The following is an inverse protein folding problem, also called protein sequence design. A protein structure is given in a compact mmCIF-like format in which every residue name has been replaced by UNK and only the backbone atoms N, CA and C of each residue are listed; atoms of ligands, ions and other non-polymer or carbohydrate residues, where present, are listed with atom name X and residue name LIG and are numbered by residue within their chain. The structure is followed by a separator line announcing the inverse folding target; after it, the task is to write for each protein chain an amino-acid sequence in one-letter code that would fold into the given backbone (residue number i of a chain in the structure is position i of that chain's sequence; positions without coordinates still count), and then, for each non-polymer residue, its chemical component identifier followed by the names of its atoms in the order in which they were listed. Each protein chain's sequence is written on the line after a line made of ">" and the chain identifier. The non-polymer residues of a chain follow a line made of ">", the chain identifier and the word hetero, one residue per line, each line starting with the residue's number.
data_IF_090861498583
#
_entry.id   IF_090861498583
#
_cell.length_a   1.000
_cell.length_b   1.000
_cell.length_c   1.000
_cell.angle_alpha   90.00
_cell.angle_beta   90.00
_cell.angle_gamma   90.00
#
_symmetry.space_group_name_H-M   'P 1'
#
loop_
_entity.id
_entity.type
_entity.pdbx_description
1 polymer ?
#
# COMPACT_ATOMS: atom_id res chain seq x y z
N UNK A 1 -49.99 14.00 -12.19
CA UNK A 1 -48.51 14.21 -11.46
C UNK A 1 -48.40 12.63 -11.18
N UNK A 2 -47.35 11.92 -12.53
CA UNK A 2 -46.73 10.36 -12.60
C UNK A 2 -45.67 10.64 -11.28
N UNK A 3 -45.71 9.67 -10.85
CA UNK A 3 -44.71 8.61 -9.97
C UNK A 3 -43.72 7.91 -10.71
N UNK A 4 -42.67 8.63 -10.88
CA UNK A 4 -41.09 8.17 -11.42
C UNK A 4 -41.00 7.18 -10.50
N UNK A 5 -41.06 5.87 -10.76
CA UNK A 5 -40.63 4.61 -10.14
C UNK A 5 -38.74 4.88 -10.90
N UNK A 6 -37.89 5.45 -10.17
CA UNK A 6 -36.60 5.45 -10.64
C UNK A 6 -36.79 4.19 -9.45
N UNK A 7 -35.37 3.28 -9.77
CA UNK A 7 -34.93 2.05 -9.12
C UNK A 7 -34.66 2.53 -7.69
N UNK A 8 -35.35 2.55 -6.87
CA UNK A 8 -35.05 2.57 -5.11
C UNK A 8 -33.58 2.09 -4.91
N UNK A 9 -32.76 2.88 -5.18
CA UNK A 9 -31.79 2.27 -4.51
C UNK A 9 -31.51 1.81 -3.16
N UNK A 10 -32.15 0.38 -2.81
CA UNK A 10 -32.39 0.42 -1.67
C UNK A 10 -31.11 0.42 -0.51
N UNK A 11 -29.88 0.47 -0.87
CA UNK A 11 -28.75 1.30 0.16
C UNK A 11 -28.78 2.47 0.09
N UNK A 12 -29.38 3.54 -0.80
CA UNK A 12 -29.43 4.60 -0.34
C UNK A 12 -30.80 4.55 0.57
N UNK A 13 -31.86 4.04 0.75
CA UNK A 13 -32.49 4.16 1.74
C UNK A 13 -32.43 4.21 3.37
N UNK A 14 -31.71 2.77 3.17
CA UNK A 14 -30.95 2.10 4.65
C UNK A 14 -30.28 3.23 5.37
N UNK A 15 -29.15 3.68 4.01
CA UNK A 15 -28.40 4.35 4.64
C UNK A 15 -29.13 6.56 5.46
N UNK A 16 -30.44 6.36 4.43
CA UNK A 16 -30.90 7.30 5.00
C UNK A 16 -31.96 7.11 6.24
N UNK A 17 -32.20 5.97 6.58
CA UNK A 17 -32.79 5.49 7.77
C UNK A 17 -32.24 5.79 9.44
N UNK A 18 -30.72 5.11 8.40
CA UNK A 18 -29.70 5.03 9.80
C UNK A 18 -29.41 6.27 10.17
N UNK A 19 -29.28 7.45 8.86
CA UNK A 19 -28.81 8.84 9.13
C UNK A 19 -29.65 9.65 10.14
N UNK A 20 -31.16 9.21 9.80
CA UNK A 20 -32.39 10.00 10.08
C UNK A 20 -32.93 9.63 12.26
N UNK A 21 -32.59 7.98 12.23
CA UNK A 21 -32.22 7.59 13.28
C UNK A 21 -31.33 8.04 14.12
N UNK A 22 -30.17 8.76 13.90
CA UNK A 22 -28.82 9.18 14.40
C UNK A 22 -27.81 8.49 14.85
N UNK A 23 -27.56 6.97 13.88
CA UNK A 23 -26.92 6.55 13.92
C UNK A 23 -25.15 6.83 13.21
N UNK A 24 -25.72 8.11 12.71
CA UNK A 24 -23.90 8.61 12.36
C UNK A 24 -23.63 9.73 13.56
N UNK A 25 -24.98 10.64 14.19
CA UNK A 25 -24.95 11.49 14.95
C UNK A 25 -23.92 10.81 16.32
N UNK A 26 -24.25 9.70 16.91
CA UNK A 26 -23.76 8.97 17.76
C UNK A 26 -22.28 8.65 17.95
N UNK A 27 -21.88 8.88 16.29
CA UNK A 27 -20.48 8.22 16.44
C UNK A 27 -19.34 9.01 17.36
N UNK A 28 -18.72 8.57 17.99
CA UNK A 28 -17.57 9.12 19.09
C UNK A 28 -16.73 10.16 17.93
N UNK A 29 -16.89 10.99 18.39
CA UNK A 29 -16.31 12.46 17.24
C UNK A 29 -16.72 12.81 15.84
N UNK A 30 -17.94 12.82 16.06
CA UNK A 30 -18.97 13.49 15.05
C UNK A 30 -18.59 14.53 15.18
N UNK A 31 -18.50 15.43 13.60
CA UNK A 31 -18.71 16.97 13.90
C UNK A 31 -17.59 17.57 14.57
N UNK A 32 -16.26 16.73 15.01
CA UNK A 32 -14.86 17.05 15.05
C UNK A 32 -13.96 17.22 14.30
N UNK A 33 -13.14 18.27 14.06
CA UNK A 33 -12.07 18.01 12.93
C UNK A 33 -11.39 16.96 13.39
N UNK A 34 -10.28 16.19 12.23
CA UNK A 34 -10.05 14.63 12.15
C UNK A 34 -8.80 15.00 12.96
N UNK A 35 -8.12 14.24 13.54
CA UNK A 35 -6.92 14.31 14.70
C UNK A 35 -5.99 14.97 14.09
N UNK A 36 -4.63 15.70 14.31
CA UNK A 36 -3.43 16.05 13.63
C UNK A 36 -2.50 14.62 12.99
N UNK A 37 -2.58 14.10 13.96
CA UNK A 37 -1.89 12.43 13.85
C UNK A 37 -2.32 11.74 12.72
N UNK A 38 -3.97 12.07 12.02
CA UNK A 38 -4.35 11.23 10.89
C UNK A 38 -4.35 11.92 9.83
N UNK A 39 -3.74 13.10 9.91
CA UNK A 39 -3.24 14.07 8.67
C UNK A 39 -1.77 13.79 8.55
N UNK A 40 -1.01 13.59 9.57
CA UNK A 40 0.68 13.97 9.74
C UNK A 40 1.15 12.30 9.70
N UNK A 41 2.75 12.58 8.64
CA UNK A 41 3.21 10.94 8.85
C UNK A 41 2.72 10.16 7.30
N UNK A 42 3.38 9.28 7.09
CA UNK A 42 3.12 8.41 5.72
C UNK A 42 1.81 7.76 5.95
N UNK A 43 1.08 7.33 4.31
CA UNK A 43 0.00 6.60 4.10
C UNK A 43 -0.10 5.43 4.67
N UNK A 44 1.04 4.44 4.50
CA UNK A 44 1.43 3.35 4.72
C UNK A 44 1.16 3.18 6.46
N UNK A 45 2.64 4.12 7.18
CA UNK A 45 2.54 4.11 8.76
C UNK A 45 1.08 3.83 9.46
N UNK A 46 0.58 4.85 8.61
CA UNK A 46 -1.49 5.21 9.14
C UNK A 46 -1.91 3.96 9.32
N UNK A 47 -1.84 3.13 7.95
CA UNK A 47 -2.63 2.33 7.94
C UNK A 47 -2.23 0.93 8.65
N UNK A 48 -1.15 0.57 8.66
CA UNK A 48 -0.55 -0.48 9.16
C UNK A 48 -0.38 -0.46 10.65
N UNK A 49 -0.86 0.97 11.25
CA UNK A 49 -1.14 1.48 12.86
C UNK A 49 -2.38 0.97 12.99
N UNK A 50 -3.23 1.17 12.40
CA UNK A 50 -4.84 1.45 12.44
C UNK A 50 -5.23 -0.08 12.32
N UNK A 51 -4.77 -0.75 10.84
CA UNK A 51 -4.81 -2.26 11.09
C UNK A 51 -4.32 -3.09 12.32
N UNK A 52 -3.33 -3.16 12.42
CA UNK A 52 -2.72 -3.42 13.94
C UNK A 52 -3.57 -3.37 15.12
N UNK A 53 -3.74 -1.92 15.48
CA UNK A 53 -5.41 -1.30 16.62
C UNK A 53 -6.55 -1.62 16.44
N UNK A 54 -6.69 -2.16 14.84
CA UNK A 54 -8.07 -3.34 14.59
C UNK A 54 -7.86 -4.75 14.80
N UNK A 55 -6.56 -5.62 15.18
CA UNK A 55 -6.12 -6.72 15.18
C UNK A 55 -6.44 -7.48 14.37
N UNK A 56 -6.26 -6.27 12.97
CA UNK A 56 -5.97 -6.60 11.66
C UNK A 56 -4.67 -6.66 11.08
N UNK A 57 -4.13 -8.08 10.66
CA UNK A 57 -2.93 -7.76 9.80
C UNK A 57 -3.49 -7.97 7.99
N UNK A 58 -2.73 -7.45 7.55
CA UNK A 58 -3.38 -7.25 5.75
C UNK A 58 -2.49 -7.96 5.14
N UNK A 59 -2.87 -9.24 4.54
CA UNK A 59 -2.23 -10.44 4.06
C UNK A 59 -0.71 -9.64 2.75
N UNK A 60 -1.41 -8.80 2.10
CA UNK A 60 -0.24 -8.21 1.49
C UNK A 60 0.99 -7.68 2.07
N UNK A 61 1.28 -7.46 3.65
CA UNK A 61 2.54 -7.43 4.46
C UNK A 61 3.28 -8.61 3.95
N UNK A 62 2.77 -9.98 4.28
CA UNK A 62 3.18 -11.34 4.43
C UNK A 62 4.07 -11.25 3.28
N UNK A 63 3.25 -10.88 2.15
CA UNK A 63 4.01 -11.24 0.53
C UNK A 63 4.89 -10.09 0.59
N UNK A 64 4.96 -8.88 0.92
CA UNK A 64 5.53 -7.54 0.90
C UNK A 64 7.53 -8.41 1.49
N UNK A 65 7.19 -9.04 2.52
CA UNK A 65 7.92 -9.75 3.32
C UNK A 65 8.68 -10.84 2.70
N UNK A 66 7.92 -11.61 1.99
CA UNK A 66 8.32 -13.11 1.18
C UNK A 66 9.21 -12.31 -0.12
N UNK A 67 8.63 -11.33 -0.55
CA UNK A 67 9.54 -10.89 -1.87
C UNK A 67 10.45 -10.42 -1.55
N UNK A 68 10.67 -9.67 -0.38
CA UNK A 68 12.06 -8.97 -0.29
C UNK A 68 12.85 -10.44 0.33
N UNK A 69 13.03 -11.33 0.80
CA UNK A 69 13.77 -12.14 1.27
C UNK A 69 14.27 -13.21 -0.39
N UNK A 70 13.69 -12.94 -0.60
CA UNK A 70 13.10 -14.30 -2.12
C UNK A 70 14.07 -13.50 -2.98
N UNK A 71 13.66 -11.86 -2.80
CA UNK A 71 14.84 -10.93 -4.05
C UNK A 71 16.29 -11.07 -3.76
N UNK A 72 16.46 -10.96 -2.19
CA UNK A 72 17.51 -11.01 -1.35
C UNK A 72 18.50 -12.20 -2.02
N UNK A 73 17.66 -13.12 -1.67
CA UNK A 73 18.10 -14.76 -2.23
C UNK A 73 18.67 -14.79 -3.72
N UNK A 74 17.85 -14.40 -4.40
CA UNK A 74 18.34 -13.85 -5.92
C UNK A 74 19.44 -13.30 -6.60
N UNK A 75 20.00 -12.02 -5.14
CA UNK A 75 20.98 -11.09 -5.61
C UNK A 75 22.21 -12.04 -4.99
N UNK A 76 22.07 -12.68 -4.02
CA UNK A 76 22.80 -13.62 -3.44
C UNK A 76 23.50 -14.78 -4.33
N UNK A 77 22.58 -15.29 -4.62
CA UNK A 77 22.79 -16.76 -5.99
C UNK A 77 23.28 -15.91 -7.36
N UNK A 78 23.25 -14.53 -7.62
CA UNK A 78 23.65 -14.03 -8.78
C UNK A 78 25.36 -13.37 -8.49
N UNK A 79 25.59 -13.21 -7.77
CA UNK A 79 26.95 -12.77 -7.00
C UNK A 79 27.97 -14.51 -6.96
N UNK A 80 27.18 -15.54 -7.22
CA UNK A 80 27.83 -16.80 -6.52
C UNK A 80 28.05 -17.80 -8.03
N UNK A 81 27.63 -16.69 -9.35
CA UNK A 81 27.56 -17.35 -10.54
C UNK A 81 26.81 -18.09 -10.88
N UNK A 82 25.57 -18.64 -10.15
CA UNK A 82 24.37 -19.42 -10.48
C UNK A 82 23.87 -19.10 -11.79
N UNK A 83 23.49 -20.18 -12.61
CA UNK A 83 23.09 -19.98 -13.81
C UNK A 83 22.18 -18.80 -14.07
N UNK A 84 22.51 -18.37 -15.14
CA UNK A 84 21.27 -17.35 -15.63
C UNK A 84 19.70 -17.92 -15.82
N UNK A 85 19.78 -19.25 -16.34
CA UNK A 85 18.00 -19.98 -16.49
C UNK A 85 17.53 -20.17 -15.33
N UNK A 86 18.46 -20.40 -13.95
CA UNK A 86 17.86 -21.14 -12.68
C UNK A 86 17.23 -19.19 -12.07
N UNK A 87 18.01 -18.27 -12.28
CA UNK A 87 17.61 -17.26 -11.92
C UNK A 87 16.55 -16.40 -12.29
N UNK A 88 16.41 -16.46 -13.38
CA UNK A 88 15.29 -16.13 -14.79
C UNK A 88 13.96 -16.48 -13.84
N UNK A 89 14.37 -18.04 -13.54
CA UNK A 89 12.99 -18.94 -13.04
C UNK A 89 12.91 -18.57 -11.61
N UNK A 90 13.42 -18.25 -10.60
CA UNK A 90 13.24 -17.69 -9.41
C UNK A 90 12.60 -16.50 -9.36
N UNK A 91 13.18 -15.76 -10.61
CA UNK A 91 12.83 -14.32 -11.05
C UNK A 91 11.01 -14.42 -11.30
N UNK A 92 10.56 -15.46 -12.29
CA UNK A 92 9.48 -15.42 -12.36
C UNK A 92 8.13 -15.78 -11.36
N UNK A 93 8.87 -16.51 -11.04
CA UNK A 93 8.15 -17.35 -9.41
C UNK A 93 7.95 -15.85 -8.10
N UNK A 94 8.84 -15.03 -7.82
CA UNK A 94 9.28 -14.19 -7.46
C UNK A 94 7.69 -12.28 -8.16
N UNK A 95 7.88 -12.57 -9.30
CA UNK A 95 6.81 -11.62 -9.77
C UNK A 95 5.23 -12.20 -9.52
N UNK A 96 5.15 -13.65 -9.48
CA UNK A 96 3.73 -14.21 -9.25
C UNK A 96 3.50 -13.73 -7.83
N UNK A 97 4.44 -13.57 -7.46
CA UNK A 97 4.09 -13.30 -5.83
C UNK A 97 3.57 -11.69 -6.11
N UNK A 98 4.85 -10.39 -7.04
CA UNK A 98 4.40 -9.29 -6.85
C UNK A 98 2.75 -8.93 -7.49
N UNK A 99 2.26 -9.83 -8.56
CA UNK A 99 0.88 -9.83 -9.07
C UNK A 99 0.32 -10.27 -7.87
N UNK A 100 -0.06 -11.13 -7.41
CA UNK A 100 -0.87 -11.70 -5.70
C UNK A 100 -0.53 -10.04 -5.11
N UNK A 101 0.36 -9.88 -4.86
CA UNK A 101 0.61 -8.13 -4.01
C UNK A 101 0.07 -7.64 -4.30
N UNK A 102 -0.01 -6.92 -5.78
CA UNK A 102 -0.99 -5.82 -6.41
C UNK A 102 -1.97 -6.08 -6.62
N UNK A 103 -2.74 -6.90 -6.45
CA UNK A 103 -4.42 -7.39 -6.67
C UNK A 103 -5.03 -7.47 -5.59
N UNK A 104 -4.22 -7.03 -4.22
CA UNK A 104 -4.53 -7.11 -2.95
C UNK A 104 -4.58 -6.02 -2.11
N UNK A 105 -3.32 -5.27 -2.89
CA UNK A 105 -2.59 -3.68 -2.23
C UNK A 105 -3.26 -2.32 -3.11
N UNK A 106 -3.28 -1.55 -1.92
CA UNK A 106 -3.65 -0.20 -2.19
C UNK A 106 -2.80 0.41 -3.77
N UNK A 107 -3.40 0.70 -5.01
CA UNK A 107 -2.89 1.39 -6.00
C UNK A 107 -1.34 2.14 -5.61
N UNK A 108 -1.56 2.84 -4.61
CA UNK A 108 -0.17 3.69 -4.51
C UNK A 108 0.67 2.59 -3.61
N UNK A 109 0.25 1.63 -3.44
CA UNK A 109 1.89 0.64 -2.71
C UNK A 109 1.76 -0.30 -3.53
N UNK A 110 1.64 0.07 -4.98
CA UNK A 110 1.39 -1.45 -5.40
C UNK A 110 3.36 -1.24 -6.27
N UNK A 111 3.70 -2.52 -6.48
CA UNK A 111 5.09 -2.39 -7.19
C UNK A 111 5.09 -2.50 -8.30
N UNK A 112 5.97 -2.41 -9.34
CA UNK A 112 6.77 -2.78 -10.63
C UNK A 112 7.21 -4.16 -10.94
N UNK A 113 6.82 -5.56 -11.46
CA UNK A 113 7.84 -6.67 -11.73
C UNK A 113 8.86 -6.73 -11.53
N UNK A 114 9.95 -7.17 -11.40
CA UNK A 114 11.11 -7.56 -11.17
C UNK A 114 11.92 -7.85 -12.55
N UNK A 115 13.00 -6.59 -12.95
CA UNK A 115 13.78 -7.13 -13.98
C UNK A 115 15.53 -7.63 -14.06
N UNK A 116 15.64 -8.49 -14.54
CA UNK A 116 17.65 -9.33 -14.21
C UNK A 116 18.16 -7.86 -14.13
N UNK A 117 18.12 -6.82 -14.72
CA UNK A 117 18.82 -5.93 -14.89
C UNK A 117 18.66 -4.69 -13.63
N UNK A 118 17.52 -4.65 -13.05
CA UNK A 118 16.86 -3.82 -12.01
C UNK A 118 16.84 -4.52 -11.04
N UNK A 119 17.16 -5.59 -10.86
CA UNK A 119 16.92 -6.38 -9.27
C UNK A 119 17.53 -5.70 -7.80
N UNK A 120 18.48 -5.23 -8.49
CA UNK A 120 19.71 -4.14 -7.44
C UNK A 120 18.92 -3.04 -6.81
N UNK A 121 18.51 -2.47 -7.77
CA UNK A 121 17.64 -1.13 -7.31
C UNK A 121 16.22 -1.27 -7.29
N UNK A 122 15.60 -2.68 -7.71
CA UNK A 122 14.31 -3.43 -7.02
C UNK A 122 14.39 -3.58 -5.43
N UNK A 123 15.48 -4.22 -4.90
CA UNK A 123 15.91 -4.20 -3.84
C UNK A 123 16.23 -3.13 -2.75
N UNK A 124 16.67 -2.20 -3.17
CA UNK A 124 16.91 -0.95 -2.47
C UNK A 124 15.51 0.33 -2.54
N UNK A 125 14.73 -0.24 -3.84
CA UNK A 125 13.26 0.10 -3.68
C UNK A 125 12.56 -0.64 -2.93
N UNK A 126 12.59 -1.42 -2.73
CA UNK A 126 11.77 -2.82 -1.81
C UNK A 126 11.69 -2.14 -0.30
N UNK A 127 12.44 -1.23 0.39
CA UNK A 127 12.25 -0.36 1.20
C UNK A 127 12.02 0.87 1.02
N UNK A 128 11.18 1.51 -0.05
CA UNK A 128 10.40 2.32 -0.60
C UNK A 128 9.39 2.32 -1.21
N UNK A 129 8.56 2.96 -0.59
CA UNK A 129 6.73 3.04 -1.41
C UNK A 129 7.48 4.09 -2.05
N UNK A 130 7.33 3.62 -3.92
CA UNK A 130 7.72 4.65 -4.95
C UNK A 130 6.14 5.37 -5.03
N UNK A 131 6.22 6.36 -5.04
CA UNK A 131 4.99 7.29 -5.54
C UNK A 131 4.68 7.58 -6.85
N UNK A 132 3.90 6.58 -7.17
CA UNK A 132 3.47 7.09 -8.52
C UNK A 132 2.72 7.93 -8.85
N UNK A 133 3.17 9.03 -8.32
CA UNK A 133 2.37 10.17 -8.76
C UNK A 133 3.30 11.54 -9.03
N UNK A 134 4.17 11.17 -8.37
CA UNK A 134 5.42 12.11 -8.02
C UNK A 134 6.87 11.64 -7.96
N UNK A 135 7.53 10.60 -7.60
CA UNK A 135 8.64 9.62 -8.46
C UNK A 135 9.55 9.97 -7.33
N UNK A 136 9.12 10.45 -5.61
CA UNK A 136 9.67 10.28 -4.79
C UNK A 136 9.98 9.18 -4.33
N UNK A 137 10.72 8.50 -3.96
CA UNK A 137 11.73 7.15 -2.91
C UNK A 137 12.07 7.68 -1.35
N UNK A 138 10.55 7.01 -0.37
CA UNK A 138 10.54 7.38 1.01
C UNK A 138 11.40 5.81 1.09
N UNK A 139 12.30 5.92 2.06
CA UNK A 139 13.26 4.70 3.10
C UNK A 139 12.04 4.95 3.88
N UNK A 140 11.24 3.48 4.40
CA UNK A 140 11.51 2.82 5.59
C UNK A 140 12.16 2.36 6.33
N UNK A 141 13.16 2.35 6.31
CA UNK A 141 14.26 1.39 7.32
C UNK A 141 14.95 2.88 8.31
N UNK A 142 15.23 3.86 7.83
CA UNK A 142 16.02 5.25 8.39
C UNK A 142 15.61 6.58 8.55
N UNK A 143 15.01 7.22 9.59
CA UNK A 143 14.71 8.69 9.65
C UNK A 143 13.73 8.74 8.99
N UNK A 144 12.41 8.73 10.32
CA UNK A 144 11.42 10.03 9.62
C UNK A 144 12.40 11.65 9.72
N UNK A 145 12.25 11.97 7.90
CA UNK A 145 12.86 13.26 7.60
C UNK A 145 11.97 13.16 6.54
N UNK A 146 10.56 14.13 5.86
CA UNK A 146 10.30 14.31 4.54
C UNK A 146 10.60 15.77 5.09
N UNK A 147 12.62 15.66 3.96
CA UNK A 147 12.48 17.02 4.03
C UNK A 147 11.77 17.79 2.99
N UNK A 148 11.30 19.00 3.76
CA UNK A 148 10.74 19.90 2.39
C UNK A 148 11.51 20.51 1.30
N UNK A 149 10.80 20.48 0.37
CA UNK A 149 11.46 21.49 -0.22
C UNK A 149 12.19 22.36 -0.60
N UNK A 150 13.58 22.90 -1.05
CA UNK A 150 13.48 24.24 -1.56
C UNK A 150 13.91 25.39 -0.78
N UNK A 151 14.63 25.54 0.15
CA UNK A 151 15.32 27.10 -0.26
C UNK A 151 15.81 27.24 -1.76
N UNK A 152 14.95 27.60 -2.38
CA UNK A 152 15.75 28.58 -3.83
C UNK A 152 15.32 29.77 -3.23
N UNK A 153 16.44 30.91 -2.99
CA UNK A 153 16.49 32.05 -2.83
C UNK A 153 15.27 33.11 -2.27
#
# INVERSE_FOLDING_TARGET
>A
MGKEHGHVNWMDQIFKEYEREGGLKNNPGFGKPLPESALSGNIYDNFLTKAKDAGFLPLWIKWQKEIREELAEVVRLKKMNETESELMKRMSEINEKVRTYNAICPTKMQRREIELESMETSMKNGSKLQCVKCGYLYDVIMKGLCYNGMNKK
#
